data_IF_473200102493
#
_entry.id   IF_473200102493
#
_cell.length_a   1.000
_cell.length_b   1.000
_cell.length_c   1.000
_cell.angle_alpha   90.00
_cell.angle_beta   90.00
_cell.angle_gamma   90.00
#
_symmetry.space_group_name_H-M   'P 1'
#
loop_
_entity.id
_entity.type
_entity.pdbx_description
1 polymer ?
2 non-polymer ?
3 water ?
#
# COMPACT_ATOMS: atom_id res chain seq x y z
N UNK A 1 9.28 -22.22 30.65
CA UNK A 1 9.00 -22.54 32.10
C UNK A 1 7.61 -22.01 32.55
N UNK A 2 7.51 -20.68 32.71
CA UNK A 2 6.21 -20.11 32.97
C UNK A 2 5.45 -19.89 31.65
N UNK A 3 6.20 -19.70 30.55
CA UNK A 3 5.56 -19.28 29.31
C UNK A 3 4.64 -20.33 28.69
N UNK A 4 4.89 -21.59 28.99
CA UNK A 4 4.14 -22.66 28.42
C UNK A 4 2.84 -22.85 29.17
N UNK A 5 2.86 -22.55 30.47
CA UNK A 5 1.62 -22.63 31.24
C UNK A 5 0.72 -21.49 30.79
N UNK A 6 1.29 -20.28 30.76
CA UNK A 6 0.64 -19.12 30.17
C UNK A 6 0.02 -19.44 28.79
N UNK A 7 0.75 -20.16 27.96
CA UNK A 7 0.26 -20.53 26.64
C UNK A 7 -0.83 -21.57 26.74
N UNK A 8 -0.55 -22.61 27.52
CA UNK A 8 -1.50 -23.71 27.70
C UNK A 8 -2.77 -23.22 28.35
N UNK A 9 -2.63 -22.35 29.34
CA UNK A 9 -3.78 -21.72 30.03
C UNK A 9 -4.63 -20.75 29.19
N UNK A 10 -4.04 -20.14 28.17
CA UNK A 10 -4.79 -19.17 27.37
C UNK A 10 -5.27 -19.73 26.04
N UNK A 11 -5.18 -21.04 25.88
CA UNK A 11 -5.59 -21.65 24.65
C UNK A 11 -7.09 -21.96 24.64
N UNK A 12 -7.79 -21.43 23.66
CA UNK A 12 -9.18 -21.77 23.52
C UNK A 12 -9.63 -21.90 22.08
N UNK A 13 -10.94 -21.90 21.90
CA UNK A 13 -11.57 -21.99 20.58
C UNK A 13 -11.85 -20.61 20.04
N UNK A 14 -12.00 -20.49 18.72
CA UNK A 14 -12.34 -19.20 18.07
C UNK A 14 -13.64 -18.58 18.59
N UNK A 15 -14.62 -19.42 18.90
CA UNK A 15 -15.90 -19.01 19.48
C UNK A 15 -15.84 -18.30 20.83
N UNK A 16 -15.09 -18.85 21.78
CA UNK A 16 -14.97 -18.22 23.08
C UNK A 16 -14.05 -17.03 23.05
N UNK A 17 -13.09 -17.06 22.12
CA UNK A 17 -12.11 -16.00 22.00
C UNK A 17 -12.83 -14.70 21.68
N UNK A 18 -13.70 -14.75 20.68
CA UNK A 18 -14.43 -13.59 20.19
C UNK A 18 -15.43 -13.02 21.20
N UNK A 19 -15.56 -13.70 22.34
CA UNK A 19 -16.37 -13.25 23.47
C UNK A 19 -15.68 -12.17 24.32
N UNK A 20 -14.38 -11.93 24.06
CA UNK A 20 -13.68 -10.79 24.66
C UNK A 20 -14.18 -9.45 24.07
N UNK A 21 -14.69 -9.50 22.85
CA UNK A 21 -15.27 -8.30 22.21
C UNK A 21 -16.65 -7.99 22.82
N UNK A 22 -16.83 -6.78 23.33
CA UNK A 22 -18.14 -6.33 23.80
C UNK A 22 -18.69 -5.21 22.90
N UNK A 23 -20.01 -4.98 22.95
CA UNK A 23 -20.64 -3.80 22.35
C UNK A 23 -19.84 -2.53 22.65
N UNK A 24 -19.86 -1.57 21.73
CA UNK A 24 -19.18 -0.29 21.95
C UNK A 24 -17.70 -0.29 21.57
N UNK A 25 -17.10 -1.49 21.56
CA UNK A 25 -15.69 -1.73 21.24
C UNK A 25 -15.18 -1.25 19.88
N UNK A 26 -13.99 -0.67 19.91
CA UNK A 26 -13.15 -0.60 18.72
C UNK A 26 -12.28 -1.84 18.52
N UNK A 27 -12.54 -2.57 17.43
CA UNK A 27 -11.76 -3.76 17.05
C UNK A 27 -10.86 -3.48 15.82
N UNK A 28 -9.61 -3.96 15.86
CA UNK A 28 -8.67 -3.75 14.76
C UNK A 28 -8.06 -5.08 14.34
N UNK A 29 -7.77 -5.23 13.04
CA UNK A 29 -7.17 -6.44 12.52
C UNK A 29 -5.73 -6.19 12.19
N UNK A 30 -4.93 -7.23 12.37
CA UNK A 30 -3.59 -7.31 11.83
C UNK A 30 -3.67 -6.99 10.36
N UNK A 31 -2.58 -6.47 9.81
CA UNK A 31 -2.59 -5.91 8.47
C UNK A 31 -2.52 -7.02 7.49
N UNK A 32 -3.33 -6.87 6.44
CA UNK A 32 -3.20 -7.60 5.19
C UNK A 32 -3.18 -9.07 5.49
N UNK A 33 -2.07 -9.74 5.21
CA UNK A 33 -1.96 -11.21 5.19
C UNK A 33 -1.81 -11.78 6.62
N UNK A 34 -2.04 -10.93 7.61
CA UNK A 34 -1.88 -11.29 8.98
C UNK A 34 -3.25 -11.20 9.60
N UNK A 35 -4.22 -10.83 8.79
CA UNK A 35 -5.62 -10.95 9.20
C UNK A 35 -5.95 -12.42 9.51
N UNK A 36 -6.36 -12.71 10.75
CA UNK A 36 -6.82 -14.04 11.19
C UNK A 36 -8.20 -14.53 10.72
N UNK A 37 -8.25 -15.41 9.70
CA UNK A 37 -9.56 -15.65 9.08
C UNK A 37 -10.53 -16.42 9.96
N UNK A 38 -10.00 -17.26 10.84
CA UNK A 38 -10.82 -18.08 11.72
C UNK A 38 -11.32 -17.20 12.83
N UNK A 39 -10.44 -16.34 13.33
CA UNK A 39 -10.81 -15.41 14.38
C UNK A 39 -11.79 -14.35 13.87
N UNK A 40 -11.75 -14.05 12.57
CA UNK A 40 -12.68 -13.11 11.93
C UNK A 40 -14.05 -13.75 11.72
N UNK A 41 -14.08 -14.90 11.02
CA UNK A 41 -15.32 -15.68 10.83
C UNK A 41 -16.04 -16.04 12.14
N UNK A 42 -15.29 -16.41 13.17
CA UNK A 42 -15.85 -16.53 14.51
C UNK A 42 -16.55 -15.25 14.97
N UNK A 43 -15.94 -14.09 14.71
CA UNK A 43 -16.53 -12.84 15.19
C UNK A 43 -17.81 -12.49 14.44
N UNK A 44 -17.77 -12.60 13.12
CA UNK A 44 -18.95 -12.45 12.28
C UNK A 44 -20.03 -13.41 12.76
N UNK A 45 -19.68 -14.68 13.00
CA UNK A 45 -20.69 -15.73 13.32
C UNK A 45 -21.51 -15.40 14.55
N UNK A 46 -20.88 -14.65 15.46
CA UNK A 46 -21.48 -14.22 16.72
C UNK A 46 -21.94 -12.77 16.65
N UNK A 47 -22.20 -12.28 15.44
CA UNK A 47 -22.70 -10.93 15.21
C UNK A 47 -23.78 -10.55 16.20
N UNK A 48 -24.77 -11.42 16.33
CA UNK A 48 -26.02 -11.13 17.02
C UNK A 48 -25.85 -10.95 18.52
N UNK A 49 -24.62 -10.68 18.95
CA UNK A 49 -24.29 -10.41 20.36
C UNK A 49 -23.69 -9.02 20.52
N UNK A 50 -23.35 -8.40 19.39
CA UNK A 50 -22.69 -7.10 19.45
C UNK A 50 -23.60 -6.00 18.97
N UNK A 51 -23.41 -4.80 19.53
CA UNK A 51 -23.98 -3.58 18.99
C UNK A 51 -22.88 -2.52 18.75
N UNK A 52 -22.93 -1.90 17.58
CA UNK A 52 -21.88 -1.00 17.07
C UNK A 52 -20.46 -1.14 17.61
N UNK A 53 -19.90 -2.27 17.19
CA UNK A 53 -18.51 -2.59 17.23
C UNK A 53 -17.96 -2.07 15.89
N UNK A 54 -16.98 -1.18 16.03
CA UNK A 54 -16.21 -0.58 14.98
C UNK A 54 -15.24 -1.67 14.55
N UNK A 55 -15.13 -1.94 13.26
CA UNK A 55 -14.15 -2.87 12.79
C UNK A 55 -13.18 -2.15 11.87
N UNK A 56 -12.00 -1.83 12.38
CA UNK A 56 -11.00 -1.13 11.54
C UNK A 56 -10.01 -2.07 10.89
N UNK A 57 -9.51 -1.68 9.73
CA UNK A 57 -8.23 -2.19 9.19
C UNK A 57 -7.88 -1.50 7.86
N UNK A 58 -6.96 -2.11 7.10
CA UNK A 58 -6.49 -1.52 5.85
C UNK A 58 -6.80 -2.43 4.67
N UNK A 59 -5.83 -2.77 3.86
CA UNK A 59 -6.16 -3.60 2.73
C UNK A 59 -6.48 -5.00 3.24
N UNK A 60 -7.44 -5.67 2.58
CA UNK A 60 -7.89 -6.98 3.05
C UNK A 60 -8.12 -7.96 1.94
N UNK A 61 -7.85 -9.22 2.24
CA UNK A 61 -8.01 -10.30 1.28
C UNK A 61 -9.07 -11.29 1.78
N UNK A 62 -9.72 -10.93 2.89
CA UNK A 62 -10.87 -11.64 3.42
C UNK A 62 -12.18 -11.13 2.87
N UNK A 63 -13.30 -11.63 3.40
CA UNK A 63 -14.58 -11.47 2.74
C UNK A 63 -15.30 -10.14 3.11
N UNK A 64 -14.67 -9.36 3.97
CA UNK A 64 -15.22 -8.09 4.42
C UNK A 64 -16.63 -8.25 4.95
N UNK A 65 -16.94 -9.48 5.35
CA UNK A 65 -18.28 -9.87 5.73
C UNK A 65 -18.96 -8.88 6.70
N UNK A 66 -18.20 -8.37 7.67
CA UNK A 66 -18.67 -7.42 8.70
C UNK A 66 -19.16 -6.06 8.16
N UNK A 67 -18.85 -5.77 6.90
CA UNK A 67 -19.12 -4.45 6.30
C UNK A 67 -20.43 -4.48 5.53
N UNK A 68 -21.03 -5.66 5.46
CA UNK A 68 -22.29 -5.81 4.74
C UNK A 68 -23.44 -5.18 5.53
N UNK A 69 -24.44 -4.62 4.82
CA UNK A 69 -25.65 -3.92 5.33
C UNK A 69 -26.40 -4.61 6.46
N UNK A 70 -26.86 -5.83 6.24
CA UNK A 70 -27.35 -6.71 7.34
C UNK A 70 -26.62 -6.55 8.68
N UNK A 71 -25.30 -6.53 8.68
CA UNK A 71 -24.59 -6.34 9.93
C UNK A 71 -24.54 -4.87 10.47
N UNK A 72 -25.15 -3.92 9.76
CA UNK A 72 -25.00 -2.47 10.10
C UNK A 72 -25.27 -2.04 11.55
N UNK A 73 -25.91 -2.89 12.34
CA UNK A 73 -26.19 -2.62 13.76
C UNK A 73 -25.25 -3.37 14.74
N UNK A 74 -24.49 -4.34 14.24
CA UNK A 74 -23.47 -5.03 15.05
C UNK A 74 -22.07 -4.46 14.79
N UNK A 75 -21.77 -4.23 13.52
CA UNK A 75 -20.49 -3.68 13.08
C UNK A 75 -20.61 -2.36 12.30
N UNK A 76 -19.70 -1.44 12.61
CA UNK A 76 -19.42 -0.37 11.66
C UNK A 76 -18.03 -0.60 11.07
N UNK A 77 -17.96 -0.91 9.78
CA UNK A 77 -16.66 -0.89 9.13
C UNK A 77 -16.08 0.53 9.15
N UNK A 78 -14.82 0.65 9.59
CA UNK A 78 -14.13 1.94 9.49
C UNK A 78 -12.79 1.75 8.85
N UNK A 79 -12.75 1.64 7.54
CA UNK A 79 -11.48 1.44 6.86
C UNK A 79 -10.47 2.60 6.85
N UNK A 80 -9.19 2.23 6.87
CA UNK A 80 -8.09 3.16 6.76
C UNK A 80 -7.50 3.04 5.37
N UNK A 81 -8.03 2.10 4.62
CA UNK A 81 -7.66 1.80 3.26
C UNK A 81 -8.81 0.87 2.89
N UNK A 82 -9.25 0.86 1.64
CA UNK A 82 -10.29 -0.09 1.22
C UNK A 82 -9.84 -0.99 0.08
N UNK A 83 -10.68 -1.96 -0.22
CA UNK A 83 -10.40 -2.99 -1.20
C UNK A 83 -11.75 -3.52 -1.68
N UNK A 84 -11.78 -4.34 -2.74
CA UNK A 84 -13.03 -4.82 -3.37
C UNK A 84 -14.15 -5.23 -2.43
N UNK A 85 -13.79 -5.88 -1.34
CA UNK A 85 -14.76 -6.53 -0.46
C UNK A 85 -15.24 -5.71 0.71
N UNK A 86 -14.79 -4.45 0.83
CA UNK A 86 -15.26 -3.55 1.93
C UNK A 86 -15.65 -2.13 1.49
N UNK A 87 -15.31 -1.74 0.28
CA UNK A 87 -15.70 -0.39 -0.15
C UNK A 87 -17.14 -0.34 -0.65
N UNK A 88 -17.76 -1.50 -0.73
CA UNK A 88 -19.18 -1.49 -0.93
C UNK A 88 -19.79 -0.55 0.10
N UNK A 89 -19.48 -0.77 1.37
CA UNK A 89 -20.16 -0.10 2.50
C UNK A 89 -20.00 1.43 2.61
N UNK A 90 -18.86 1.92 2.15
CA UNK A 90 -18.59 3.35 2.18
C UNK A 90 -19.48 4.02 1.15
N UNK A 91 -19.64 3.35 0.00
CA UNK A 91 -20.54 3.83 -1.04
C UNK A 91 -21.99 3.86 -0.53
N UNK A 92 -22.45 2.78 0.08
CA UNK A 92 -23.86 2.68 0.52
C UNK A 92 -24.17 3.56 1.75
N UNK A 93 -23.13 4.00 2.44
CA UNK A 93 -23.28 4.95 3.53
C UNK A 93 -23.15 4.41 4.92
N UNK A 94 -23.12 3.10 5.10
CA UNK A 94 -23.05 2.57 6.45
C UNK A 94 -21.61 2.30 6.89
N UNK A 95 -20.74 2.03 5.90
CA UNK A 95 -19.29 1.91 6.12
C UNK A 95 -18.58 3.25 6.19
N UNK A 96 -17.47 3.30 6.92
CA UNK A 96 -16.76 4.56 7.11
C UNK A 96 -15.40 4.42 6.50
N UNK A 97 -14.81 5.56 6.18
CA UNK A 97 -13.44 5.59 5.72
C UNK A 97 -12.75 6.83 6.27
N UNK A 98 -11.55 6.60 6.79
CA UNK A 98 -10.68 7.57 7.44
C UNK A 98 -9.44 7.79 6.59
N UNK A 99 -9.24 9.02 6.08
CA UNK A 99 -8.00 9.30 5.34
C UNK A 99 -6.78 9.44 6.29
N UNK A 100 -5.81 8.53 6.23
CA UNK A 100 -4.58 8.60 7.03
C UNK A 100 -3.40 8.23 6.19
N UNK A 101 -2.29 8.94 6.38
CA UNK A 101 -1.06 8.51 5.75
C UNK A 101 -0.74 7.23 6.46
N UNK A 102 -0.18 6.26 5.73
CA UNK A 102 0.11 4.96 6.32
C UNK A 102 1.08 5.12 7.49
N UNK A 103 2.17 5.86 7.29
CA UNK A 103 3.21 6.06 8.36
C UNK A 103 2.69 6.69 9.64
N UNK A 104 1.49 7.24 9.59
CA UNK A 104 0.96 7.97 10.76
C UNK A 104 0.16 7.04 11.66
N UNK A 105 -0.27 5.89 11.12
CA UNK A 105 -1.08 4.91 11.85
C UNK A 105 -0.51 4.60 13.24
N UNK A 106 0.74 4.13 13.34
CA UNK A 106 1.21 3.83 14.70
C UNK A 106 1.09 4.96 15.69
N UNK A 107 1.39 6.17 15.27
CA UNK A 107 1.33 7.36 16.12
C UNK A 107 -0.06 7.58 16.66
N UNK A 108 -1.03 7.73 15.78
CA UNK A 108 -2.44 7.83 16.17
C UNK A 108 -2.95 6.77 17.16
N UNK A 109 -2.49 5.53 17.01
CA UNK A 109 -2.74 4.51 18.00
C UNK A 109 -2.12 4.91 19.34
N UNK A 110 -0.85 5.32 19.33
CA UNK A 110 -0.16 5.74 20.57
C UNK A 110 -0.88 6.87 21.22
N UNK A 111 -1.29 7.83 20.40
CA UNK A 111 -2.07 8.98 20.83
C UNK A 111 -3.46 8.59 21.32
N UNK A 112 -3.99 7.45 20.89
CA UNK A 112 -5.29 6.98 21.35
C UNK A 112 -6.42 7.64 20.53
N UNK A 113 -6.06 8.15 19.35
CA UNK A 113 -7.07 8.55 18.36
C UNK A 113 -7.66 7.28 17.76
N UNK A 114 -6.80 6.44 17.20
CA UNK A 114 -7.18 5.07 16.90
C UNK A 114 -7.09 4.22 18.17
N UNK A 115 -8.08 4.27 19.02
CA UNK A 115 -8.07 3.44 20.22
C UNK A 115 -8.44 2.01 19.80
N UNK A 116 -7.82 1.01 20.46
CA UNK A 116 -7.98 -0.41 20.12
C UNK A 116 -8.39 -1.18 21.39
N UNK A 117 -9.53 -1.86 21.34
CA UNK A 117 -9.99 -2.67 22.46
C UNK A 117 -9.62 -4.09 22.24
N UNK A 118 -9.59 -4.50 20.98
CA UNK A 118 -9.30 -5.87 20.62
C UNK A 118 -8.62 -5.85 19.28
N UNK A 119 -7.36 -6.26 19.30
CA UNK A 119 -6.62 -6.44 18.09
C UNK A 119 -6.70 -7.92 17.93
N UNK A 120 -6.99 -8.36 16.70
CA UNK A 120 -6.88 -9.78 16.35
C UNK A 120 -5.73 -9.99 15.34
N UNK A 121 -4.90 -11.01 15.55
CA UNK A 121 -3.66 -11.16 14.79
C UNK A 121 -3.43 -12.60 14.44
N UNK A 122 -2.76 -12.81 13.33
CA UNK A 122 -2.32 -14.14 13.03
C UNK A 122 -0.84 -14.14 13.16
N UNK A 123 -0.36 -15.07 13.96
CA UNK A 123 1.05 -15.23 14.23
C UNK A 123 1.33 -16.72 14.10
N UNK A 124 2.63 -17.06 13.98
CA UNK A 124 3.09 -18.44 13.89
C UNK A 124 3.25 -18.99 15.30
N UNK A 125 3.50 -20.31 15.44
CA UNK A 125 3.71 -20.82 16.79
C UNK A 125 5.05 -20.40 17.43
N UNK A 126 5.04 -20.25 18.76
CA UNK A 126 6.13 -19.92 19.63
C UNK A 126 7.37 -20.73 19.36
N UNK A 127 8.51 -20.06 19.50
CA UNK A 127 9.79 -20.74 19.46
C UNK A 127 10.10 -21.17 20.88
N UNK A 128 11.34 -21.62 21.10
CA UNK A 128 11.73 -22.21 22.37
C UNK A 128 11.65 -21.22 23.56
N UNK A 129 11.54 -19.92 23.24
CA UNK A 129 11.52 -18.83 24.23
C UNK A 129 10.14 -18.16 24.30
N UNK A 130 9.20 -18.67 23.50
CA UNK A 130 7.82 -18.23 23.53
C UNK A 130 7.49 -16.98 22.74
N UNK A 131 8.27 -16.67 21.70
CA UNK A 131 7.99 -15.52 20.83
C UNK A 131 7.31 -15.94 19.51
N UNK A 132 6.01 -15.67 19.37
CA UNK A 132 5.35 -15.86 18.06
C UNK A 132 5.76 -14.79 17.03
N UNK A 133 5.80 -15.20 15.77
CA UNK A 133 6.16 -14.31 14.70
C UNK A 133 4.95 -13.98 13.87
N UNK A 134 4.84 -12.72 13.51
CA UNK A 134 3.78 -12.32 12.60
C UNK A 134 4.21 -12.72 11.18
N UNK A 135 5.51 -12.62 10.91
CA UNK A 135 6.10 -13.19 9.71
C UNK A 135 5.85 -12.41 8.43
N UNK A 136 4.68 -11.81 8.34
CA UNK A 136 4.20 -11.32 7.08
C UNK A 136 3.77 -9.83 7.16
N UNK A 137 3.96 -9.20 8.35
CA UNK A 137 3.55 -7.82 8.63
C UNK A 137 4.29 -7.24 9.85
N UNK A 138 4.21 -5.93 10.00
CA UNK A 138 4.91 -5.21 11.01
C UNK A 138 4.24 -3.83 11.11
N UNK A 139 4.20 -3.13 9.95
CA UNK A 139 3.30 -2.02 9.67
C UNK A 139 2.76 -1.40 10.96
N UNK A 140 1.44 -1.47 11.18
CA UNK A 140 0.92 -0.99 12.43
C UNK A 140 0.75 -2.12 13.44
N UNK A 141 1.00 -3.35 12.98
CA UNK A 141 0.68 -4.57 13.74
C UNK A 141 1.47 -4.65 15.02
N UNK A 142 2.69 -4.16 14.98
CA UNK A 142 3.49 -4.15 16.19
C UNK A 142 3.02 -3.16 17.22
N UNK A 143 2.66 -1.95 16.80
CA UNK A 143 2.20 -0.92 17.76
C UNK A 143 0.85 -1.29 18.35
N UNK A 144 -0.02 -1.84 17.51
CA UNK A 144 -1.35 -2.25 17.95
C UNK A 144 -1.25 -3.30 19.04
N UNK A 145 -0.32 -4.25 18.90
CA UNK A 145 -0.09 -5.24 19.98
C UNK A 145 0.19 -4.57 21.31
N UNK A 146 1.17 -3.66 21.37
CA UNK A 146 1.56 -3.00 22.62
C UNK A 146 0.40 -2.20 23.21
N UNK A 147 -0.44 -1.65 22.34
CA UNK A 147 -1.49 -0.71 22.72
C UNK A 147 -2.88 -1.34 22.87
N UNK A 148 -3.09 -2.53 22.31
CA UNK A 148 -4.41 -3.15 22.42
C UNK A 148 -4.60 -3.53 23.88
N UNK A 149 -5.78 -3.24 24.43
CA UNK A 149 -6.16 -3.69 25.77
C UNK A 149 -6.37 -5.21 25.84
N UNK A 150 -6.68 -5.82 24.69
CA UNK A 150 -6.84 -7.27 24.55
C UNK A 150 -6.35 -7.74 23.17
N UNK A 151 -5.58 -8.84 23.14
CA UNK A 151 -5.02 -9.35 21.89
C UNK A 151 -5.38 -10.81 21.64
N UNK A 152 -6.10 -11.05 20.58
CA UNK A 152 -6.42 -12.43 20.25
C UNK A 152 -5.50 -12.97 19.18
N UNK A 153 -4.89 -14.11 19.43
CA UNK A 153 -3.99 -14.66 18.41
C UNK A 153 -4.52 -15.88 17.72
N UNK A 154 -4.60 -15.78 16.41
CA UNK A 154 -4.88 -16.93 15.61
C UNK A 154 -3.58 -17.56 15.17
N UNK A 155 -2.95 -18.30 16.10
CA UNK A 155 -1.74 -19.10 15.86
C UNK A 155 -1.95 -20.06 14.71
N UNK A 156 -1.21 -19.86 13.63
CA UNK A 156 -1.31 -20.71 12.43
C UNK A 156 0.09 -21.23 12.03
N UNK A 157 0.31 -22.53 12.15
CA UNK A 157 1.64 -23.09 11.86
C UNK A 157 2.17 -22.90 10.41
N UNK A 158 1.29 -22.55 9.46
CA UNK A 158 1.71 -22.15 8.12
C UNK A 158 2.43 -20.80 8.00
N UNK A 159 2.34 -19.96 9.04
CA UNK A 159 3.06 -18.67 9.07
C UNK A 159 4.59 -18.83 9.23
N UNK A 160 5.41 -18.15 8.37
CA UNK A 160 6.89 -18.16 8.48
C UNK A 160 7.50 -17.33 9.61
N UNK A 161 8.72 -17.68 10.00
CA UNK A 161 9.54 -16.80 10.82
C UNK A 161 10.26 -15.94 9.81
N UNK A 162 10.06 -14.63 9.96
CA UNK A 162 10.72 -13.63 9.13
C UNK A 162 11.36 -12.61 10.01
N UNK A 163 12.66 -12.41 9.83
CA UNK A 163 13.45 -11.47 10.63
C UNK A 163 12.92 -10.02 10.61
N UNK A 164 13.09 -9.33 11.74
CA UNK A 164 12.79 -7.93 11.88
C UNK A 164 11.96 -7.78 13.13
N UNK A 165 11.25 -6.65 13.25
CA UNK A 165 10.26 -6.45 14.30
C UNK A 165 8.99 -7.24 13.96
N UNK A 166 9.12 -8.57 14.03
CA UNK A 166 8.00 -9.42 13.74
C UNK A 166 7.58 -10.22 14.96
N UNK A 167 8.15 -9.91 16.12
CA UNK A 167 8.00 -10.83 17.26
C UNK A 167 7.13 -10.37 18.41
N UNK A 168 6.45 -11.34 19.00
CA UNK A 168 5.53 -11.10 20.11
C UNK A 168 5.65 -12.30 21.04
N UNK A 169 5.87 -12.01 22.32
CA UNK A 169 5.98 -13.01 23.35
C UNK A 169 4.58 -13.40 23.80
N UNK A 170 4.38 -14.71 23.99
CA UNK A 170 3.08 -15.22 24.40
C UNK A 170 2.46 -14.47 25.57
N UNK A 171 3.31 -13.86 26.40
CA UNK A 171 2.86 -13.13 27.60
C UNK A 171 2.08 -11.86 27.25
N UNK A 172 2.16 -11.44 26.00
CA UNK A 172 1.53 -10.21 25.53
C UNK A 172 0.13 -10.47 24.91
N UNK A 173 -0.28 -11.74 24.91
CA UNK A 173 -1.48 -12.18 24.16
C UNK A 173 -2.53 -12.84 25.05
N UNK A 174 -3.74 -12.28 25.08
CA UNK A 174 -4.79 -12.80 25.96
C UNK A 174 -5.40 -14.18 25.60
N UNK A 175 -5.51 -14.51 24.33
CA UNK A 175 -6.06 -15.81 23.93
C UNK A 175 -5.40 -16.34 22.66
N UNK A 176 -5.28 -17.67 22.57
CA UNK A 176 -4.69 -18.35 21.42
C UNK A 176 -5.64 -19.34 20.80
N UNK A 177 -5.79 -19.30 19.48
CA UNK A 177 -6.52 -20.35 18.78
C UNK A 177 -5.58 -20.97 17.76
N UNK A 178 -5.22 -22.24 17.96
CA UNK A 178 -4.35 -22.92 17.00
C UNK A 178 -5.10 -23.29 15.74
N UNK A 179 -4.55 -22.97 14.58
CA UNK A 179 -5.12 -23.45 13.33
C UNK A 179 -4.07 -24.00 12.37
N UNK A 180 -4.50 -24.30 11.15
CA UNK A 180 -3.59 -24.69 10.09
C UNK A 180 -4.29 -24.52 8.76
N UNK A 181 -3.79 -23.57 7.97
CA UNK A 181 -4.33 -23.28 6.65
C UNK A 181 -3.32 -22.46 5.85
N UNK A 182 -3.30 -22.61 4.51
CA UNK A 182 -2.44 -21.77 3.66
C UNK A 182 -2.77 -20.29 3.80
N UNK A 183 -1.76 -19.43 3.67
CA UNK A 183 -1.96 -17.99 3.69
C UNK A 183 -2.51 -17.53 2.35
N UNK A 184 -3.26 -16.42 2.33
CA UNK A 184 -3.85 -15.96 1.08
C UNK A 184 -2.82 -15.44 0.09
N UNK A 185 -3.23 -15.31 -1.17
CA UNK A 185 -2.33 -15.11 -2.30
C UNK A 185 -2.99 -14.25 -3.35
N UNK A 186 -2.23 -13.33 -3.94
CA UNK A 186 -2.77 -12.54 -5.05
C UNK A 186 -2.31 -13.07 -6.40
N UNK A 187 -3.06 -12.73 -7.45
CA UNK A 187 -2.70 -13.09 -8.81
C UNK A 187 -1.58 -12.21 -9.34
N UNK A 188 -0.75 -12.77 -10.21
CA UNK A 188 0.20 -11.95 -11.00
C UNK A 188 -0.60 -11.18 -12.06
N UNK A 189 -0.17 -9.94 -12.36
CA UNK A 189 -0.83 -9.14 -13.40
C UNK A 189 -0.43 -9.58 -14.80
N UNK A 190 -1.27 -9.21 -15.78
CA UNK A 190 -0.94 -9.39 -17.18
C UNK A 190 -0.01 -8.27 -17.65
N UNK A 191 1.26 -8.60 -17.85
CA UNK A 191 2.21 -7.65 -18.42
C UNK A 191 2.03 -7.59 -19.95
N UNK A 192 1.20 -6.64 -20.39
CA UNK A 192 0.97 -6.41 -21.81
C UNK A 192 1.83 -5.31 -22.42
N UNK A 193 1.39 -4.81 -23.58
CA UNK A 193 2.08 -3.77 -24.35
C UNK A 193 2.22 -2.46 -23.56
N UNK A 194 1.11 -2.00 -22.99
CA UNK A 194 1.07 -0.77 -22.22
C UNK A 194 1.93 -0.91 -20.95
N UNK A 195 1.71 -2.00 -20.23
CA UNK A 195 2.51 -2.34 -19.07
C UNK A 195 4.01 -2.31 -19.37
N UNK A 196 4.42 -2.98 -20.45
CA UNK A 196 5.82 -3.04 -20.85
C UNK A 196 6.44 -1.68 -21.16
N UNK A 197 5.67 -0.81 -21.82
CA UNK A 197 6.14 0.55 -22.15
C UNK A 197 6.32 1.42 -20.92
N UNK A 198 5.33 1.42 -20.03
CA UNK A 198 5.49 2.15 -18.77
C UNK A 198 6.78 1.65 -18.09
N UNK A 199 7.01 0.34 -18.16
CA UNK A 199 8.22 -0.28 -17.64
C UNK A 199 9.57 0.32 -18.00
N UNK A 200 9.86 0.43 -19.31
CA UNK A 200 11.21 0.83 -19.77
C UNK A 200 11.53 2.30 -19.48
N UNK A 201 10.50 3.14 -19.53
CA UNK A 201 10.63 4.56 -19.18
C UNK A 201 11.02 4.78 -17.71
N UNK A 202 10.33 4.10 -16.80
CA UNK A 202 10.76 4.09 -15.39
C UNK A 202 12.17 3.52 -15.32
N UNK A 203 12.47 2.56 -16.18
CA UNK A 203 13.77 1.96 -16.24
C UNK A 203 14.85 2.89 -16.80
N UNK A 204 14.47 4.06 -17.29
CA UNK A 204 15.45 4.99 -17.84
C UNK A 204 15.80 6.07 -16.81
N UNK A 205 15.19 5.94 -15.63
CA UNK A 205 15.27 6.94 -14.60
C UNK A 205 15.84 6.27 -13.37
N UNK A 206 15.84 4.96 -13.39
CA UNK A 206 16.58 4.22 -12.37
C UNK A 206 18.03 4.11 -12.85
N UNK A 207 18.97 4.61 -12.05
CA UNK A 207 20.41 4.37 -12.24
C UNK A 207 20.91 3.22 -11.35
N UNK A 208 21.98 2.57 -11.79
CA UNK A 208 22.58 1.47 -11.04
C UNK A 208 22.94 1.94 -9.61
N UNK A 209 22.73 1.03 -8.64
CA UNK A 209 22.75 1.37 -7.21
C UNK A 209 21.57 2.15 -6.64
N UNK A 210 20.46 2.26 -7.37
CA UNK A 210 19.19 2.82 -6.85
C UNK A 210 18.55 1.96 -5.75
N UNK A 211 17.93 2.60 -4.77
CA UNK A 211 17.07 1.91 -3.80
C UNK A 211 15.63 2.18 -4.24
N UNK A 212 14.75 1.17 -4.19
CA UNK A 212 13.39 1.29 -4.78
C UNK A 212 12.24 1.08 -3.82
N UNK A 213 11.10 1.71 -4.13
CA UNK A 213 9.83 1.43 -3.46
C UNK A 213 8.82 1.18 -4.56
N UNK A 214 7.96 0.19 -4.37
CA UNK A 214 7.03 -0.24 -5.43
C UNK A 214 5.70 -0.55 -4.82
N UNK A 215 4.76 0.40 -4.94
CA UNK A 215 3.48 0.36 -4.22
C UNK A 215 2.46 -0.66 -4.69
N UNK A 216 1.49 -0.94 -3.82
CA UNK A 216 0.29 -1.73 -4.18
C UNK A 216 -0.15 -1.31 -5.57
N UNK A 217 -0.68 -2.26 -6.33
CA UNK A 217 -1.09 -1.99 -7.69
C UNK A 217 -0.41 -2.87 -8.69
N UNK A 218 -1.00 -2.91 -9.89
CA UNK A 218 -0.54 -3.75 -11.00
C UNK A 218 0.81 -3.30 -11.57
N UNK A 219 0.90 -2.00 -11.92
CA UNK A 219 2.03 -1.47 -12.74
C UNK A 219 3.49 -1.80 -12.34
N UNK A 220 3.87 -1.61 -11.05
CA UNK A 220 5.23 -1.96 -10.61
C UNK A 220 5.47 -3.46 -10.61
N UNK A 221 5.71 -3.98 -11.81
CA UNK A 221 5.93 -5.40 -12.06
C UNK A 221 6.40 -5.47 -13.51
N UNK A 222 5.68 -4.79 -14.38
CA UNK A 222 6.15 -4.57 -15.74
C UNK A 222 7.42 -3.77 -15.62
N UNK A 223 7.47 -2.88 -14.61
CA UNK A 223 8.68 -2.13 -14.33
C UNK A 223 9.76 -3.14 -14.04
N UNK A 224 9.61 -3.88 -12.95
CA UNK A 224 10.60 -4.90 -12.55
C UNK A 224 11.17 -5.79 -13.68
N UNK A 225 10.34 -6.16 -14.65
CA UNK A 225 10.78 -6.96 -15.80
C UNK A 225 11.68 -6.19 -16.78
N UNK A 226 11.70 -4.86 -16.64
CA UNK A 226 12.48 -3.98 -17.51
C UNK A 226 13.80 -3.58 -16.86
N UNK A 227 14.06 -4.14 -15.69
CA UNK A 227 15.21 -3.77 -14.88
C UNK A 227 16.40 -4.73 -14.96
N UNK A 228 16.27 -5.77 -15.79
CA UNK A 228 17.31 -6.79 -15.89
C UNK A 228 18.77 -6.34 -16.16
N UNK A 229 18.98 -5.16 -16.77
CA UNK A 229 20.36 -4.67 -17.01
C UNK A 229 20.93 -3.86 -15.85
N UNK A 230 20.11 -3.67 -14.83
CA UNK A 230 20.49 -2.82 -13.74
C UNK A 230 21.43 -3.56 -12.82
N UNK A 231 22.27 -2.82 -12.10
CA UNK A 231 23.22 -3.43 -11.21
C UNK A 231 23.10 -2.82 -9.82
N UNK A 232 23.28 -3.67 -8.80
CA UNK A 232 23.45 -3.27 -7.40
C UNK A 232 22.25 -2.52 -6.80
N UNK A 233 21.08 -2.81 -7.35
CA UNK A 233 19.85 -2.21 -6.85
C UNK A 233 19.58 -2.65 -5.43
N UNK A 234 18.96 -1.77 -4.65
CA UNK A 234 18.68 -2.05 -3.24
C UNK A 234 17.21 -1.83 -2.98
N UNK A 235 16.71 -2.34 -1.87
CA UNK A 235 15.29 -2.25 -1.58
C UNK A 235 15.03 -1.51 -0.27
N UNK A 236 14.10 -0.56 -0.33
CA UNK A 236 13.51 0.06 0.87
C UNK A 236 12.09 0.44 0.45
N UNK A 237 11.12 -0.32 0.93
CA UNK A 237 9.84 -0.30 0.30
C UNK A 237 8.78 -0.74 1.30
N UNK A 238 7.59 -0.19 1.15
CA UNK A 238 6.41 -0.63 1.91
C UNK A 238 6.24 -2.14 1.91
N UNK A 239 6.29 -2.68 0.71
CA UNK A 239 6.11 -4.08 0.49
C UNK A 239 6.94 -4.46 -0.72
N UNK A 240 7.08 -5.76 -0.91
CA UNK A 240 7.65 -6.28 -2.11
C UNK A 240 6.87 -7.50 -2.50
N UNK A 241 6.81 -7.77 -3.79
CA UNK A 241 6.07 -8.92 -4.25
C UNK A 241 6.96 -9.83 -5.07
N UNK A 242 6.33 -10.86 -5.65
CA UNK A 242 7.01 -11.89 -6.42
C UNK A 242 8.01 -11.34 -7.43
N UNK A 243 7.65 -10.20 -8.03
CA UNK A 243 8.50 -9.54 -9.01
C UNK A 243 9.87 -9.19 -8.46
N UNK A 244 9.91 -8.85 -7.18
CA UNK A 244 11.13 -8.47 -6.52
C UNK A 244 12.02 -9.70 -6.31
N UNK A 245 11.41 -10.86 -6.05
CA UNK A 245 12.13 -12.13 -5.91
C UNK A 245 12.89 -12.45 -7.21
N UNK A 246 12.21 -12.40 -8.35
CA UNK A 246 12.84 -12.67 -9.66
C UNK A 246 14.11 -11.87 -9.86
N UNK A 247 13.95 -10.55 -9.79
CA UNK A 247 15.09 -9.63 -9.83
C UNK A 247 16.16 -9.92 -8.79
N UNK A 248 15.81 -10.51 -7.66
CA UNK A 248 16.83 -10.74 -6.65
C UNK A 248 17.69 -11.96 -6.99
N UNK A 249 17.07 -12.99 -7.57
CA UNK A 249 17.81 -14.17 -7.94
C UNK A 249 18.43 -14.04 -9.34
N UNK A 250 18.07 -12.95 -10.04
CA UNK A 250 18.69 -12.62 -11.33
C UNK A 250 19.93 -11.76 -11.09
N UNK A 251 20.22 -11.47 -9.82
CA UNK A 251 21.48 -10.85 -9.40
C UNK A 251 21.46 -9.34 -9.42
N UNK A 252 20.32 -8.77 -9.81
CA UNK A 252 20.19 -7.32 -9.95
C UNK A 252 20.02 -6.60 -8.60
N UNK A 253 19.20 -7.14 -7.72
CA UNK A 253 18.97 -6.54 -6.41
C UNK A 253 19.87 -7.20 -5.40
N UNK A 254 20.73 -6.43 -4.74
CA UNK A 254 21.62 -6.99 -3.72
C UNK A 254 21.85 -6.07 -2.52
N UNK A 255 21.38 -4.83 -2.62
CA UNK A 255 21.48 -3.90 -1.51
C UNK A 255 22.93 -3.67 -1.06
N UNK A 256 23.86 -3.89 -1.98
CA UNK A 256 25.25 -3.63 -1.69
C UNK A 256 25.58 -2.14 -1.70
N UNK A 257 24.60 -1.29 -1.98
CA UNK A 257 24.88 0.15 -2.20
C UNK A 257 24.02 1.14 -1.42
N UNK A 258 23.41 0.65 -0.34
CA UNK A 258 22.49 1.43 0.50
C UNK A 258 23.26 2.16 1.58
N UNK A 259 22.66 3.20 2.16
CA UNK A 259 23.27 3.98 3.24
C UNK A 259 22.74 3.62 4.61
N UNK A 260 21.57 3.01 4.64
CA UNK A 260 20.98 2.58 5.88
C UNK A 260 20.48 1.15 5.62
N UNK A 261 20.46 0.32 6.66
CA UNK A 261 20.11 -1.11 6.56
C UNK A 261 20.87 -1.86 5.47
N UNK A 262 22.19 -1.75 5.54
CA UNK A 262 23.05 -2.30 4.53
C UNK A 262 22.90 -3.83 4.37
N UNK A 263 22.80 -4.27 3.12
CA UNK A 263 22.70 -5.69 2.81
C UNK A 263 21.30 -6.25 2.89
N UNK A 264 20.34 -5.48 3.38
CA UNK A 264 18.99 -5.98 3.56
C UNK A 264 17.98 -5.37 2.60
N UNK A 265 16.99 -6.15 2.22
CA UNK A 265 15.74 -5.57 1.75
C UNK A 265 14.95 -5.16 2.97
N UNK A 266 14.73 -3.86 3.14
CA UNK A 266 13.94 -3.33 4.26
C UNK A 266 12.48 -3.05 3.88
N UNK A 267 11.57 -3.85 4.40
CA UNK A 267 10.14 -3.75 4.08
C UNK A 267 9.27 -3.69 5.34
N UNK A 268 8.03 -3.25 5.20
CA UNK A 268 7.11 -3.16 6.34
C UNK A 268 6.09 -4.31 6.35
N UNK A 269 5.86 -4.92 5.19
CA UNK A 269 4.91 -6.01 5.05
C UNK A 269 5.04 -6.76 3.71
N UNK A 270 4.55 -8.01 3.68
CA UNK A 270 4.61 -8.87 2.48
C UNK A 270 3.24 -9.22 1.99
N UNK A 271 3.07 -9.27 0.67
CA UNK A 271 1.81 -9.68 0.00
C UNK A 271 2.28 -10.29 -1.32
N UNK A 272 1.66 -11.41 -1.76
CA UNK A 272 2.14 -12.15 -2.94
C UNK A 272 1.71 -13.62 -3.02
N UNK A 273 2.49 -14.45 -3.72
CA UNK A 273 2.26 -15.89 -3.67
C UNK A 273 3.08 -16.48 -2.55
N UNK A 274 3.00 -17.81 -2.38
CA UNK A 274 3.73 -18.55 -1.36
C UNK A 274 5.23 -18.57 -1.62
N UNK A 275 5.63 -18.42 -2.88
CA UNK A 275 7.06 -18.36 -3.21
C UNK A 275 7.72 -17.18 -2.47
N UNK A 276 6.93 -16.14 -2.22
CA UNK A 276 7.46 -14.94 -1.62
C UNK A 276 7.60 -15.11 -0.13
N UNK A 277 6.60 -15.70 0.51
CA UNK A 277 6.65 -15.86 1.96
C UNK A 277 7.75 -16.82 2.35
N UNK A 278 7.97 -17.82 1.49
CA UNK A 278 8.97 -18.87 1.68
C UNK A 278 10.38 -18.36 1.53
N UNK A 279 10.51 -17.34 0.68
CA UNK A 279 11.76 -16.70 0.37
C UNK A 279 12.14 -15.76 1.48
N UNK A 280 11.13 -15.30 2.19
CA UNK A 280 11.33 -14.20 3.06
C UNK A 280 11.63 -14.82 4.42
N UNK A 281 11.17 -16.06 4.60
CA UNK A 281 11.38 -16.81 5.83
C UNK A 281 12.86 -17.14 6.05
N UNK A 282 13.29 -16.96 7.29
CA UNK A 282 14.66 -17.28 7.65
C UNK A 282 15.73 -16.78 6.64
N UNK A 283 15.50 -15.61 6.05
CA UNK A 283 16.38 -14.99 5.04
C UNK A 283 16.97 -13.68 5.59
N UNK A 284 18.31 -13.65 5.79
CA UNK A 284 19.04 -12.50 6.34
C UNK A 284 18.93 -11.24 5.46
N UNK A 285 18.57 -11.46 4.19
CA UNK A 285 18.51 -10.38 3.21
C UNK A 285 17.14 -9.69 3.17
N UNK A 286 16.27 -10.08 4.11
CA UNK A 286 14.97 -9.47 4.29
C UNK A 286 14.79 -9.15 5.76
N UNK A 287 14.34 -7.93 6.04
CA UNK A 287 14.01 -7.49 7.38
C UNK A 287 12.70 -6.69 7.32
N UNK A 288 11.69 -7.17 8.04
CA UNK A 288 10.46 -6.42 8.23
C UNK A 288 10.66 -5.41 9.36
N UNK A 289 10.15 -4.20 9.16
CA UNK A 289 10.26 -3.14 10.18
C UNK A 289 8.91 -2.43 10.28
N UNK A 290 8.64 -1.74 11.41
CA UNK A 290 7.37 -0.96 11.54
C UNK A 290 7.25 0.21 10.53
N UNK A 291 6.02 0.59 10.15
CA UNK A 291 5.80 1.63 9.11
C UNK A 291 6.27 3.00 9.50
N UNK A 292 6.21 3.29 10.79
CA UNK A 292 6.70 4.56 11.21
C UNK A 292 8.24 4.55 11.33
N UNK A 293 8.84 3.47 10.85
CA UNK A 293 10.20 3.49 10.36
C UNK A 293 10.16 3.51 8.82
N UNK A 294 9.80 2.39 8.22
CA UNK A 294 9.89 2.20 6.77
C UNK A 294 9.30 3.38 5.97
N UNK A 295 8.07 3.78 6.28
CA UNK A 295 7.40 4.86 5.55
C UNK A 295 7.74 6.28 6.01
N UNK A 296 8.42 6.40 7.14
CA UNK A 296 8.70 7.72 7.71
C UNK A 296 9.50 8.65 6.77
N UNK A 297 8.91 9.80 6.40
CA UNK A 297 9.59 10.73 5.51
C UNK A 297 11.03 11.02 5.90
N UNK A 298 11.31 11.26 7.18
CA UNK A 298 12.68 11.51 7.64
C UNK A 298 13.66 10.37 7.33
N UNK A 299 13.17 9.13 7.42
CA UNK A 299 13.95 7.90 7.16
C UNK A 299 14.15 7.65 5.68
N UNK A 300 13.07 7.70 4.91
CA UNK A 300 13.19 7.60 3.46
C UNK A 300 14.12 8.67 2.90
N UNK A 301 14.15 9.84 3.52
CA UNK A 301 15.05 10.89 3.04
C UNK A 301 16.55 10.51 3.13
N UNK A 302 16.85 9.50 3.93
CA UNK A 302 18.22 9.02 4.15
C UNK A 302 18.68 7.97 3.14
N UNK A 303 17.74 7.30 2.47
CA UNK A 303 18.03 6.34 1.42
C UNK A 303 18.85 6.94 0.28
N UNK A 304 19.59 6.05 -0.38
CA UNK A 304 20.55 6.36 -1.42
C UNK A 304 19.89 6.25 -2.76
N UNK A 305 19.93 7.33 -3.53
CA UNK A 305 19.45 7.28 -4.89
C UNK A 305 18.07 6.60 -4.92
N UNK A 306 17.13 7.15 -4.17
CA UNK A 306 15.82 6.53 -3.98
C UNK A 306 14.91 6.75 -5.18
N UNK A 307 14.39 5.66 -5.73
CA UNK A 307 13.35 5.75 -6.74
C UNK A 307 12.06 5.11 -6.24
N UNK A 308 11.10 5.96 -5.87
CA UNK A 308 9.76 5.50 -5.50
C UNK A 308 8.96 5.36 -6.76
N UNK A 309 8.09 4.36 -6.82
CA UNK A 309 7.26 4.14 -8.00
C UNK A 309 5.92 3.64 -7.55
N UNK A 310 4.91 4.48 -7.74
CA UNK A 310 3.55 4.12 -7.36
C UNK A 310 2.56 4.37 -8.55
N UNK A 311 1.27 4.07 -8.36
CA UNK A 311 0.30 4.26 -9.42
C UNK A 311 -0.86 5.25 -9.10
N UNK A 312 -1.55 5.75 -10.13
CA UNK A 312 -2.67 6.65 -9.91
C UNK A 312 -3.89 6.33 -10.78
N UNK A 313 -5.01 6.99 -10.51
CA UNK A 313 -6.19 6.71 -11.30
C UNK A 313 -6.30 7.74 -12.40
N UNK A 314 -6.09 9.01 -12.04
CA UNK A 314 -6.06 10.15 -12.97
C UNK A 314 -5.18 11.35 -12.50
N UNK A 315 -4.85 12.25 -13.43
CA UNK A 315 -4.00 13.42 -13.17
C UNK A 315 -4.58 14.61 -13.91
N UNK A 316 -4.55 15.80 -13.30
CA UNK A 316 -5.11 16.96 -13.99
C UNK A 316 -4.03 17.92 -14.48
N UNK A 317 -4.48 19.02 -15.07
CA UNK A 317 -3.62 19.97 -15.75
C UNK A 317 -2.69 20.75 -14.83
N UNK A 318 -2.95 20.73 -13.54
CA UNK A 318 -2.00 21.35 -12.63
C UNK A 318 -1.01 20.33 -12.07
N UNK A 319 -1.24 19.06 -12.39
CA UNK A 319 -0.44 17.96 -11.84
C UNK A 319 -0.92 17.51 -10.47
N UNK A 320 -2.15 17.88 -10.09
CA UNK A 320 -2.85 17.27 -8.93
C UNK A 320 -2.99 15.80 -9.26
N UNK A 321 -2.68 14.92 -8.30
CA UNK A 321 -2.66 13.46 -8.55
C UNK A 321 -3.66 12.67 -7.69
N UNK A 322 -4.60 12.02 -8.38
CA UNK A 322 -5.70 11.36 -7.70
C UNK A 322 -5.42 9.89 -7.73
N UNK A 323 -5.32 9.28 -6.55
CA UNK A 323 -4.92 7.85 -6.53
C UNK A 323 -5.84 6.89 -5.78
N UNK A 324 -6.93 7.36 -5.18
CA UNK A 324 -7.70 6.41 -4.40
C UNK A 324 -9.23 6.55 -4.51
N UNK A 325 -9.69 7.32 -5.47
CA UNK A 325 -11.11 7.56 -5.59
C UNK A 325 -11.42 7.91 -7.02
N UNK A 326 -12.63 7.51 -7.46
CA UNK A 326 -13.20 7.89 -8.76
C UNK A 326 -14.45 8.73 -8.46
N UNK A 327 -14.29 10.04 -8.59
CA UNK A 327 -15.28 10.99 -8.14
C UNK A 327 -15.55 10.76 -6.67
N UNK A 328 -16.84 10.71 -6.30
CA UNK A 328 -17.18 10.60 -4.89
C UNK A 328 -17.03 9.19 -4.33
N UNK A 329 -16.76 8.23 -5.21
CA UNK A 329 -16.53 6.83 -4.83
C UNK A 329 -15.11 6.54 -4.28
N UNK A 330 -15.02 6.14 -3.01
CA UNK A 330 -13.75 5.73 -2.43
C UNK A 330 -13.36 4.37 -2.94
N UNK A 331 -12.11 4.21 -3.30
CA UNK A 331 -11.57 3.03 -3.96
C UNK A 331 -10.43 2.36 -3.18
N UNK A 332 -9.52 3.15 -2.62
CA UNK A 332 -8.43 2.58 -1.81
C UNK A 332 -8.05 3.52 -0.70
N UNK A 333 -6.81 4.04 -0.74
CA UNK A 333 -6.35 5.06 0.21
C UNK A 333 -5.06 5.69 -0.26
N UNK A 334 -4.50 6.67 0.46
CA UNK A 334 -3.15 7.12 0.10
C UNK A 334 -2.20 6.01 0.37
N UNK A 335 -2.43 5.31 1.49
CA UNK A 335 -1.49 4.38 2.00
C UNK A 335 -0.17 5.09 2.14
N UNK A 336 0.81 4.63 1.36
CA UNK A 336 2.16 5.15 1.43
C UNK A 336 2.57 6.00 0.24
N UNK A 337 1.63 6.30 -0.65
CA UNK A 337 2.02 6.96 -1.90
C UNK A 337 2.76 8.26 -1.55
N UNK A 338 2.15 9.06 -0.68
CA UNK A 338 2.64 10.39 -0.33
C UNK A 338 3.86 10.30 0.58
N UNK A 339 3.84 9.36 1.53
CA UNK A 339 5.02 9.06 2.39
C UNK A 339 6.29 8.97 1.52
N UNK A 340 6.22 8.26 0.39
CA UNK A 340 7.44 8.17 -0.39
C UNK A 340 7.62 9.30 -1.38
N UNK A 341 6.60 10.10 -1.61
CA UNK A 341 6.82 11.28 -2.44
C UNK A 341 7.55 12.35 -1.59
N UNK A 342 7.07 12.56 -0.36
CA UNK A 342 7.72 13.41 0.59
C UNK A 342 9.18 13.03 0.83
N UNK A 343 9.46 11.74 1.03
CA UNK A 343 10.82 11.28 1.38
C UNK A 343 11.86 11.33 0.28
N UNK A 344 11.49 10.91 -0.93
CA UNK A 344 12.33 11.12 -2.12
C UNK A 344 12.73 12.60 -2.34
N UNK A 345 11.83 13.53 -2.00
CA UNK A 345 12.05 14.95 -2.25
C UNK A 345 13.07 15.51 -1.26
N UNK A 346 12.88 15.13 -0.01
CA UNK A 346 13.76 15.47 1.08
C UNK A 346 15.08 14.72 1.00
N UNK A 347 15.38 14.04 -0.09
CA UNK A 347 16.56 13.23 -0.10
C UNK A 347 17.80 14.07 0.29
N UNK A 348 18.61 13.52 1.18
CA UNK A 348 19.77 14.21 1.67
C UNK A 348 20.82 14.22 0.55
N UNK A 349 21.01 13.08 -0.11
CA UNK A 349 21.93 12.97 -1.24
C UNK A 349 21.54 13.84 -2.45
N UNK A 350 20.40 14.51 -2.38
CA UNK A 350 19.88 15.28 -3.52
C UNK A 350 19.37 14.52 -4.75
N UNK A 351 19.43 13.19 -4.71
CA UNK A 351 19.19 12.41 -5.93
C UNK A 351 17.80 11.76 -6.03
N UNK A 352 16.97 12.00 -5.01
CA UNK A 352 15.65 11.34 -4.91
C UNK A 352 14.75 11.55 -6.11
N UNK A 353 13.98 10.54 -6.45
CA UNK A 353 12.98 10.65 -7.52
C UNK A 353 11.71 9.85 -7.17
N UNK A 354 10.56 10.46 -7.33
CA UNK A 354 9.29 9.74 -7.20
C UNK A 354 8.60 9.65 -8.55
N UNK A 355 8.14 8.45 -8.89
CA UNK A 355 7.44 8.24 -10.15
C UNK A 355 6.03 7.74 -9.92
N UNK A 356 5.05 8.55 -10.30
CA UNK A 356 3.66 8.12 -10.39
C UNK A 356 3.38 7.65 -11.81
N UNK A 357 2.98 6.38 -11.98
CA UNK A 357 2.72 5.76 -13.31
C UNK A 357 1.25 5.35 -13.57
N UNK A 358 0.84 5.39 -14.83
CA UNK A 358 -0.55 5.05 -15.19
C UNK A 358 -0.77 4.90 -16.69
N UNK A 359 -1.63 3.95 -17.09
CA UNK A 359 -2.04 3.94 -18.51
C UNK A 359 -2.68 5.28 -18.86
N UNK A 360 -2.50 5.73 -20.10
CA UNK A 360 -3.05 7.01 -20.52
C UNK A 360 -4.57 6.97 -20.62
N UNK A 361 -5.08 5.79 -20.98
CA UNK A 361 -6.51 5.54 -21.16
C UNK A 361 -7.02 4.47 -20.20
N UNK A 362 -8.33 4.39 -20.04
CA UNK A 362 -8.99 3.31 -19.34
C UNK A 362 -10.30 3.05 -20.08
N UNK A 363 -10.73 1.78 -20.15
CA UNK A 363 -12.05 1.45 -20.71
C UNK A 363 -13.19 1.67 -19.72
N UNK A 364 -14.32 2.14 -20.21
CA UNK A 364 -15.44 2.25 -19.28
C UNK A 364 -16.28 0.99 -19.38
N UNK A 365 -17.52 1.03 -18.94
CA UNK A 365 -18.40 -0.13 -19.07
C UNK A 365 -19.16 -0.17 -20.39
N UNK A 366 -19.73 0.97 -20.78
CA UNK A 366 -20.34 1.15 -22.12
C UNK A 366 -19.31 0.92 -23.23
N UNK A 367 -18.03 0.86 -22.84
CA UNK A 367 -16.95 0.53 -23.78
C UNK A 367 -16.35 1.77 -24.43
N UNK A 368 -16.66 2.93 -23.84
CA UNK A 368 -16.08 4.18 -24.28
C UNK A 368 -14.70 4.35 -23.64
N UNK A 369 -13.76 4.84 -24.43
CA UNK A 369 -12.43 5.19 -23.95
C UNK A 369 -12.44 6.45 -23.13
N UNK A 370 -11.72 6.46 -22.01
CA UNK A 370 -11.50 7.74 -21.32
C UNK A 370 -10.03 8.05 -21.03
N UNK A 371 -9.67 9.31 -21.20
CA UNK A 371 -8.36 9.80 -20.79
C UNK A 371 -8.22 9.86 -19.26
N UNK A 372 -7.11 9.32 -18.75
CA UNK A 372 -6.70 9.46 -17.35
C UNK A 372 -5.91 10.76 -17.19
N UNK A 373 -5.69 11.47 -18.29
CA UNK A 373 -5.17 12.84 -18.25
C UNK A 373 -6.35 13.81 -18.45
N UNK A 374 -6.62 14.66 -17.48
CA UNK A 374 -7.83 15.47 -17.55
C UNK A 374 -7.58 16.97 -17.31
N UNK A 375 -8.42 17.84 -17.87
CA UNK A 375 -8.34 19.24 -17.49
C UNK A 375 -8.54 19.38 -15.98
N UNK A 376 -9.60 18.73 -15.49
CA UNK A 376 -10.04 18.81 -14.12
C UNK A 376 -10.41 17.41 -13.61
N UNK A 377 -10.13 17.16 -12.33
CA UNK A 377 -10.39 15.88 -11.69
C UNK A 377 -11.90 15.62 -11.67
N UNK A 378 -12.31 14.39 -11.46
CA UNK A 378 -13.74 14.09 -11.42
C UNK A 378 -14.35 14.77 -10.18
N UNK A 379 -15.43 15.51 -10.40
CA UNK A 379 -16.29 16.02 -9.35
C UNK A 379 -16.30 15.19 -8.07
N UNK A 380 -15.76 15.77 -6.99
CA UNK A 380 -15.80 15.13 -5.69
C UNK A 380 -14.62 14.18 -5.45
N UNK A 381 -13.68 14.10 -6.37
CA UNK A 381 -12.50 13.31 -6.07
C UNK A 381 -11.60 13.96 -4.99
N UNK A 382 -10.79 13.09 -4.42
CA UNK A 382 -9.86 13.47 -3.43
C UNK A 382 -8.51 13.63 -4.08
N UNK A 383 -7.96 14.83 -3.92
CA UNK A 383 -6.57 14.96 -4.26
C UNK A 383 -5.75 14.14 -3.26
N UNK A 384 -5.07 13.14 -3.84
CA UNK A 384 -4.16 12.19 -3.13
C UNK A 384 -2.75 12.78 -3.01
N UNK A 385 -2.08 13.04 -4.12
CA UNK A 385 -0.75 13.59 -4.13
C UNK A 385 -0.89 14.92 -4.74
N UNK A 386 -0.66 15.97 -3.94
CA UNK A 386 -0.94 17.35 -4.32
C UNK A 386 0.04 17.87 -5.36
N UNK A 387 -0.38 18.93 -6.03
CA UNK A 387 0.41 19.54 -7.09
C UNK A 387 1.79 19.96 -6.64
N UNK A 388 1.93 20.40 -5.39
CA UNK A 388 3.21 20.82 -4.85
C UNK A 388 4.11 19.59 -4.58
N UNK A 389 3.48 18.45 -4.29
CA UNK A 389 4.19 17.18 -4.09
C UNK A 389 4.62 16.56 -5.43
N UNK A 390 3.95 16.92 -6.52
CA UNK A 390 4.17 16.19 -7.79
C UNK A 390 5.65 16.20 -8.23
N UNK A 391 6.08 15.10 -8.85
CA UNK A 391 7.46 14.96 -9.39
C UNK A 391 7.37 14.38 -10.83
N UNK A 392 7.74 13.11 -11.06
CA UNK A 392 7.53 12.44 -12.37
C UNK A 392 6.18 11.74 -12.50
N UNK A 393 5.62 11.82 -13.71
CA UNK A 393 4.40 11.14 -14.07
C UNK A 393 4.80 10.41 -15.32
N UNK A 394 4.23 9.22 -15.55
CA UNK A 394 4.68 8.32 -16.60
C UNK A 394 3.52 7.51 -17.23
N UNK A 395 3.35 7.58 -18.55
CA UNK A 395 2.39 6.70 -19.27
C UNK A 395 3.05 5.81 -20.31
N UNK A 396 2.24 5.11 -21.12
CA UNK A 396 2.81 4.27 -22.21
C UNK A 396 3.58 5.11 -23.22
N UNK A 397 3.15 6.36 -23.38
CA UNK A 397 3.71 7.35 -24.34
C UNK A 397 4.84 8.27 -23.82
N UNK A 398 5.14 8.24 -22.55
CA UNK A 398 6.31 9.03 -22.18
C UNK A 398 6.36 9.47 -20.76
N UNK A 399 7.31 10.37 -20.49
CA UNK A 399 7.61 10.87 -19.16
C UNK A 399 7.31 12.36 -19.18
N UNK A 400 6.78 12.88 -18.07
CA UNK A 400 6.55 14.34 -17.91
C UNK A 400 7.03 14.79 -16.52
N UNK A 401 7.62 15.99 -16.47
CA UNK A 401 8.29 16.47 -15.28
C UNK A 401 7.43 17.52 -14.66
N UNK A 402 7.02 17.31 -13.42
CA UNK A 402 6.14 18.29 -12.80
C UNK A 402 6.87 19.22 -11.82
N UNK A 403 8.04 18.78 -11.35
CA UNK A 403 8.81 19.45 -10.30
C UNK A 403 9.43 20.76 -10.84
N UNK A 404 9.00 21.89 -10.30
CA UNK A 404 9.51 23.21 -10.72
C UNK A 404 9.06 23.64 -12.10
N UNK A 405 7.91 23.15 -12.52
CA UNK A 405 7.42 23.49 -13.85
C UNK A 405 6.05 24.16 -13.72
N UNK A 406 5.75 25.12 -14.56
CA UNK A 406 4.55 25.90 -14.33
C UNK A 406 3.28 25.14 -14.73
N UNK A 407 2.15 25.67 -14.28
CA UNK A 407 0.87 25.04 -14.59
C UNK A 407 0.73 24.79 -16.10
N UNK A 408 1.11 25.78 -16.90
CA UNK A 408 1.06 25.69 -18.34
C UNK A 408 2.01 24.66 -18.90
N UNK A 409 3.23 24.58 -18.36
CA UNK A 409 4.23 23.67 -18.90
C UNK A 409 4.02 22.20 -18.51
N UNK A 410 3.24 21.97 -17.45
CA UNK A 410 2.93 20.65 -16.88
C UNK A 410 1.88 20.03 -17.74
N UNK A 411 0.78 20.79 -17.88
CA UNK A 411 -0.26 20.52 -18.86
C UNK A 411 0.31 20.21 -20.24
N UNK A 412 1.37 20.93 -20.63
CA UNK A 412 2.03 20.60 -21.89
C UNK A 412 2.70 19.24 -21.84
N UNK A 413 3.37 18.93 -20.73
CA UNK A 413 4.04 17.65 -20.62
C UNK A 413 3.08 16.43 -20.66
N UNK A 414 1.86 16.64 -20.13
CA UNK A 414 0.96 15.57 -19.82
C UNK A 414 0.21 15.30 -21.08
N UNK A 415 -0.29 16.38 -21.67
CA UNK A 415 -0.80 16.27 -23.01
C UNK A 415 0.20 15.51 -23.89
N UNK A 416 1.49 15.82 -23.77
CA UNK A 416 2.56 15.05 -24.45
C UNK A 416 2.40 13.56 -24.23
N UNK A 417 2.19 13.15 -22.98
CA UNK A 417 2.15 11.74 -22.62
C UNK A 417 0.74 11.10 -22.62
N UNK A 418 -0.12 11.65 -23.46
CA UNK A 418 -1.50 11.24 -23.46
C UNK A 418 -1.82 10.40 -24.72
N UNK A 419 -2.89 9.61 -24.69
CA UNK A 419 -3.33 8.91 -25.90
C UNK A 419 -3.60 9.84 -27.10
N UNK A 420 -2.86 9.63 -28.19
CA UNK A 420 -2.94 10.55 -29.33
C UNK A 420 -4.39 10.98 -29.65
N UNK A 421 -5.32 10.02 -29.64
CA UNK A 421 -6.74 10.24 -29.89
C UNK A 421 -7.46 11.20 -28.92
N UNK A 422 -6.72 11.69 -27.92
CA UNK A 422 -7.25 12.74 -27.01
C UNK A 422 -6.48 14.06 -27.01
N UNK A 423 -5.22 14.03 -27.47
CA UNK A 423 -4.38 15.24 -27.55
C UNK A 423 -5.13 16.51 -28.04
N UNK A 424 -5.80 16.42 -29.16
CA UNK A 424 -6.54 17.55 -29.73
C UNK A 424 -7.70 18.11 -28.90
N UNK A 425 -8.39 17.26 -28.15
CA UNK A 425 -9.43 17.74 -27.24
C UNK A 425 -8.75 18.31 -26.00
N UNK A 426 -7.64 17.69 -25.62
CA UNK A 426 -6.86 18.17 -24.51
C UNK A 426 -6.27 19.53 -24.83
N UNK A 427 -5.83 19.70 -26.08
CA UNK A 427 -5.29 20.99 -26.53
C UNK A 427 -6.34 22.11 -26.48
N UNK A 428 -7.57 21.82 -26.93
CA UNK A 428 -8.63 22.82 -26.82
C UNK A 428 -8.87 23.19 -25.34
N UNK A 429 -8.70 22.21 -24.46
CA UNK A 429 -9.05 22.37 -23.06
C UNK A 429 -8.01 23.22 -22.36
N UNK A 430 -6.78 23.12 -22.87
CA UNK A 430 -5.66 23.91 -22.44
C UNK A 430 -5.92 25.39 -22.62
N UNK A 431 -6.39 25.71 -23.82
CA UNK A 431 -6.54 27.07 -24.28
C UNK A 431 -7.72 27.68 -23.55
N UNK A 432 -8.74 26.86 -23.31
CA UNK A 432 -9.89 27.31 -22.54
C UNK A 432 -9.45 27.63 -21.11
N UNK A 433 -8.68 26.72 -20.50
CA UNK A 433 -8.30 26.76 -19.09
C UNK A 433 -7.37 27.91 -18.77
N UNK A 434 -6.46 28.17 -19.69
CA UNK A 434 -5.30 28.98 -19.39
C UNK A 434 -5.30 30.30 -20.13
N UNK A 435 -6.27 30.47 -21.04
CA UNK A 435 -6.34 31.63 -21.91
C UNK A 435 -4.98 31.91 -22.56
N UNK A 436 -4.41 30.85 -23.14
CA UNK A 436 -3.12 30.92 -23.79
C UNK A 436 -3.05 29.85 -24.86
N UNK A 437 -2.45 30.20 -26.00
CA UNK A 437 -2.24 29.26 -27.12
C UNK A 437 -1.54 28.05 -26.59
N UNK A 438 -1.87 26.88 -27.13
CA UNK A 438 -1.16 25.69 -26.72
C UNK A 438 0.31 25.79 -27.09
N UNK A 439 0.59 26.14 -28.33
CA UNK A 439 1.99 26.11 -28.77
C UNK A 439 2.62 27.52 -28.71
N UNK A 440 3.78 27.55 -28.02
CA UNK A 440 4.32 28.75 -27.38
C UNK A 440 4.96 29.77 -28.32
N UNK A 441 5.90 29.32 -29.16
CA UNK A 441 6.40 30.20 -30.21
C UNK A 441 5.69 29.99 -31.54
N UNK A 442 5.50 31.11 -32.26
CA UNK A 442 4.64 31.21 -33.43
C UNK A 442 5.43 31.71 -34.64
N UNK A 443 4.99 31.29 -35.84
CA UNK A 443 5.80 31.48 -37.05
C UNK A 443 5.15 32.43 -38.05
N UNK A 444 5.92 33.44 -38.52
CA UNK A 444 5.46 34.44 -39.51
C UNK A 444 4.85 33.84 -40.77
N UNK A 445 5.28 32.63 -41.10
CA UNK A 445 4.79 31.92 -42.26
C UNK A 445 3.26 31.86 -42.28
N UNK A 446 2.65 31.96 -41.09
CA UNK A 446 1.19 31.94 -40.93
C UNK A 446 0.62 33.22 -40.29
N UNK A 447 -0.62 33.55 -40.66
CA UNK A 447 -1.33 34.80 -40.28
C UNK A 447 -0.43 35.91 -39.71
X LIG B 1 -11.61 6.95 -14.20
X LIG B 1 -12.45 5.90 -14.15
X LIG B 1 -12.03 4.64 -13.97
X LIG B 1 -10.72 4.35 -13.80
X LIG B 1 -9.74 5.45 -13.83
X LIG B 1 -10.27 6.82 -14.04
X LIG B 1 -9.43 7.87 -14.08
X LIG B 1 -8.53 4.91 -13.64
X LIG B 1 -8.71 3.58 -13.52
X LIG B 1 -10.01 3.23 -13.60
X LIG B 1 -10.58 1.85 -13.51
X LIG B 1 -9.85 0.83 -14.39
X LIG B 1 -10.67 0.55 -15.54
X LIG B 1 -9.66 -0.41 -13.52
X LIG B 1 -10.28 -1.60 -14.07
X LIG B 1 -11.63 -2.42 -13.63
X LIG B 1 -11.83 -3.30 -14.84
X LIG B 1 -12.71 -1.38 -13.44
X LIG B 1 -11.31 -3.21 -12.36
X LIG B 1 -10.11 0.00 -12.12
X LIG B 1 -10.58 1.34 -12.16
X LIG B 1 -8.97 -0.02 -11.11
X LIG B 1 -7.77 0.54 -11.65
X LIG B 1 -6.45 -0.40 -11.74
X LIG B 1 -5.54 0.32 -12.70
X LIG B 1 -6.94 -1.81 -12.02
X LIG B 1 -5.87 -0.38 -10.21
X LIG B 1 -4.61 -1.17 -9.56
X LIG B 1 -3.37 -1.09 -10.44
X LIG B 1 -5.04 -2.47 -8.94
X LIG B 1 -4.37 -0.12 -8.36
X LIG B 1 -4.41 2.19 -7.57
X LIG B 1 -4.42 1.25 -8.75
X LIG B 1 -3.82 3.51 -8.05
X LIG B 1 -5.86 2.37 -7.10
X LIG B 1 -3.59 1.57 -6.44
X LIG B 1 -2.24 1.37 -6.87
X LIG B 1 -3.72 2.41 -5.19
X LIG B 1 -4.62 2.15 -4.40
X LIG B 1 -2.86 3.42 -5.02
X LIG B 1 -2.82 4.39 -3.92
X LIG B 1 -2.04 3.80 -2.75
X LIG B 1 -0.54 3.77 -2.99
X LIG B 1 -0.03 4.30 -3.97
X LIG B 1 0.11 3.11 -2.02
X LIG B 1 1.52 2.75 -1.77
X LIG B 1 1.39 1.59 -0.79
X LIG B 1 2.51 0.18 -1.14
#
# INVERSE_FOLDING_TARGET
MDWKKIYEDRTCTADEAVKSIKSGDRVLFAHCVAEPPVLVEAMVANAAAYKNVTVSHMVTLGKGEYSKPEYKENFTFEGWFTSPSTRGSIAEGHGQFVPVFFHEVPSLIRKDIFHVDVFMVMVSPPDHNGFCCVGVSSDYTMQAIKSAKIVLAEVNDQVPVVYGDTFVHVSEIDKFVETSHPLPEIGLPKIGEVEAAIGKHCASLIEDGSTLQLGIGAIPDAVLSQLKDKKHLGIHSEMISDGVVDLYEAGVIDCSQKSIDKGKMAITFLMGTKRLYDFAANNPKVELKPVDYINHPSVVAQCSKMVCINACLQVDFMGQIVSDSIGTKQFSGVGGQVDFVRGASMSIDGKGKAIIAMPSVAKKKDGSMISKIVPFIDHGAAVTTSRNDADYVVTEYGIAEMKGKSLQDRARALINIAHPDFKDELKAEFEKRFNAAFSAWSHPQFEK
COA N1A C2A N3A C4A C5A C6A N6A N7A C8A N9A C1B C2B O2B C3B O3B P3B O7A O8A O9A C4B O4B C5B O5B P1A O1A O2A O3A P2A O4A O5A O6A CBP CCP CDP CEP CAP OAP C9P O9P N8P C7P C6P C5P O5P N4P C3P C2P S1P
#
